data_IF_229310878625
#
_entry.id   IF_229310878625
#
_cell.length_a   1.000
_cell.length_b   1.000
_cell.length_c   1.000
_cell.angle_alpha   90.00
_cell.angle_beta   90.00
_cell.angle_gamma   90.00
#
_symmetry.space_group_name_H-M   'P 1'
#
loop_
_entity.id
_entity.type
_entity.pdbx_description
1 polymer ?
#
# COMPACT_ATOMS: atom_id res chain seq x y z
N UNK A 1 -15.09 -17.70 0.81
CA UNK A 1 -13.75 -17.64 1.86
C UNK A 1 -13.29 -16.96 1.13
N UNK A 2 -13.17 -15.61 1.43
CA UNK A 2 -11.65 -14.58 1.12
C UNK A 2 -11.74 -13.99 2.68
N UNK A 3 -10.39 -13.82 2.69
CA UNK A 3 -9.72 -12.83 3.44
C UNK A 3 -9.25 -11.84 2.95
N UNK A 4 -9.69 -10.72 3.68
CA UNK A 4 -9.31 -9.27 3.05
C UNK A 4 -7.99 -8.93 4.11
N UNK A 5 -6.83 -8.16 3.19
CA UNK A 5 -5.73 -7.61 3.91
C UNK A 5 -5.62 -6.35 3.39
N UNK A 6 -5.79 -5.30 3.94
CA UNK A 6 -5.34 -3.67 3.33
C UNK A 6 -4.00 -3.49 3.72
N UNK A 7 -3.41 -2.74 3.21
CA UNK A 7 -1.98 -2.53 3.10
C UNK A 7 -1.95 -0.76 2.47
N UNK A 8 -0.89 -0.63 3.28
CA UNK A 8 -0.68 1.32 2.75
C UNK A 8 0.58 1.77 3.24
N UNK A 9 1.13 2.60 2.79
CA UNK A 9 1.90 3.17 2.94
C UNK A 9 3.01 4.52 4.29
N UNK A 10 1.26 4.55 4.79
CA UNK A 10 1.40 5.44 5.61
C UNK A 10 1.86 4.23 7.21
N UNK A 11 2.08 4.96 8.35
CA UNK A 11 2.42 4.26 9.43
C UNK A 11 1.33 3.48 10.12
N UNK A 12 1.33 2.63 11.55
CA UNK A 12 0.55 2.31 11.99
C UNK A 12 0.11 3.09 12.68
N UNK A 13 0.46 4.36 13.45
CA UNK A 13 -0.24 5.30 13.83
C UNK A 13 -1.52 6.48 13.42
N UNK A 14 -1.19 6.39 11.75
CA UNK A 14 -2.13 6.79 10.78
C UNK A 14 -2.99 5.80 11.03
N UNK A 15 -3.01 4.34 10.48
CA UNK A 15 -3.82 3.39 10.39
C UNK A 15 -4.91 3.47 11.75
N UNK A 16 -4.32 3.86 12.91
CA UNK A 16 -5.26 3.85 14.12
C UNK A 16 -5.86 5.17 14.39
N UNK A 17 -5.74 5.79 13.98
CA UNK A 17 -6.23 7.28 13.44
C UNK A 17 -7.19 7.10 12.66
N UNK A 18 -7.30 6.04 11.54
CA UNK A 18 -8.47 6.37 10.35
C UNK A 18 -9.27 5.14 10.98
N UNK A 19 -8.91 4.33 11.87
CA UNK A 19 -9.97 3.43 12.84
C UNK A 19 -10.70 4.22 13.70
N UNK A 20 -10.25 4.86 14.53
CA UNK A 20 -10.93 5.80 15.45
C UNK A 20 -11.92 6.95 14.82
N UNK A 21 -11.68 7.12 13.94
CA UNK A 21 -12.33 8.70 13.24
C UNK A 21 -13.68 7.90 12.28
N UNK A 22 -14.54 8.42 12.77
CA UNK A 22 -15.60 8.18 11.93
C UNK A 22 -15.51 8.36 10.44
N UNK A 23 -16.81 7.94 9.58
CA UNK A 23 -16.49 7.90 8.46
C UNK A 23 -17.28 9.40 7.57
N UNK A 24 -17.80 9.55 8.58
CA UNK A 24 -18.25 11.34 7.98
C UNK A 24 -17.18 12.19 8.64
N UNK A 25 -15.91 12.10 9.32
CA UNK A 25 -14.90 12.72 9.43
C UNK A 25 -13.42 12.14 8.46
N UNK A 26 -14.00 11.56 7.46
CA UNK A 26 -13.07 10.98 6.95
C UNK A 26 -12.07 9.50 7.00
N UNK A 27 -12.45 9.14 7.91
CA UNK A 27 -11.94 7.71 8.49
C UNK A 27 -12.56 6.72 8.24
N UNK A 28 -12.16 5.57 8.56
CA UNK A 28 -12.77 4.26 8.45
C UNK A 28 -13.17 3.51 9.56
N UNK A 29 -13.56 4.17 10.23
CA UNK A 29 -14.13 3.43 11.73
C UNK A 29 -14.72 2.16 11.12
N UNK A 30 -15.03 1.13 11.79
CA UNK A 30 -15.62 -0.36 11.72
C UNK A 30 -15.29 -1.40 10.91
N UNK A 31 -13.64 -1.05 9.73
CA UNK A 31 -13.39 -1.98 9.14
C UNK A 31 -12.89 -3.09 10.36
N UNK A 32 -12.58 -4.42 10.02
CA UNK A 32 -12.33 -5.33 10.40
C UNK A 32 -11.52 -5.96 10.27
N UNK A 33 -11.06 -5.89 8.52
CA UNK A 33 -9.78 -6.28 8.35
C UNK A 33 -8.36 -5.62 8.48
N UNK A 34 -7.06 -6.84 9.08
CA UNK A 34 -6.22 -6.19 9.10
C UNK A 34 -5.32 -5.07 7.97
N UNK A 35 -5.02 -3.96 8.75
CA UNK A 35 -4.28 -2.91 8.01
C UNK A 35 -2.28 -2.91 8.35
N UNK A 36 -2.05 -3.61 6.70
CA UNK A 36 -0.17 -3.72 6.62
C UNK A 36 0.12 -2.52 6.66
N UNK A 37 0.88 -1.97 7.57
CA UNK A 37 1.76 -0.45 7.45
C UNK A 37 2.98 -0.76 6.78
N UNK A 38 3.21 -0.44 5.35
CA UNK A 38 4.12 -0.12 4.42
C UNK A 38 4.84 0.94 4.52
N UNK A 39 5.68 1.32 5.62
CA UNK A 39 6.22 2.48 6.19
C UNK A 39 7.45 2.63 5.20
N UNK A 40 7.98 1.90 5.05
CA UNK A 40 9.46 1.35 3.67
C UNK A 40 9.04 1.19 2.51
N UNK A 41 7.68 1.13 2.01
CA UNK A 41 7.29 1.04 0.64
C UNK A 41 7.99 -0.43 0.09
N UNK A 42 8.32 -1.31 0.88
CA UNK A 42 8.90 -2.10 0.62
C UNK A 42 8.03 -3.43 -0.07
N UNK A 43 6.80 -3.50 0.28
CA UNK A 43 5.31 -4.00 -0.11
C UNK A 43 4.80 -3.20 -1.19
N UNK A 44 4.85 -2.63 -1.69
CA UNK A 44 4.51 -1.55 -2.42
C UNK A 44 5.61 -1.45 -4.15
N UNK A 45 6.81 -1.66 -3.40
CA UNK A 45 7.55 -1.92 -4.32
C UNK A 45 7.66 -3.33 -5.11
N UNK A 46 7.51 -4.56 -4.20
CA UNK A 46 7.38 -5.71 -4.49
C UNK A 46 6.33 -6.32 -5.34
N UNK A 47 5.48 -5.46 -5.47
CA UNK A 47 3.91 -5.78 -6.12
C UNK A 47 3.86 -4.77 -7.32
N UNK A 48 5.07 -3.88 -7.51
CA UNK A 48 5.44 -2.98 -8.82
C UNK A 48 4.43 -2.12 -8.87
N UNK A 49 3.25 -1.59 -7.53
CA UNK A 49 2.38 -0.53 -7.78
C UNK A 49 3.05 0.91 -6.87
N UNK A 50 4.24 0.94 -6.77
CA UNK A 50 4.97 2.24 -6.19
C UNK A 50 5.13 2.75 -7.23
N UNK A 51 4.56 4.35 -7.20
CA UNK A 51 5.11 5.60 -8.07
C UNK A 51 6.70 6.32 -8.53
N UNK A 52 7.11 4.92 -8.81
CA UNK A 52 8.49 5.83 -8.72
C UNK A 52 9.46 4.53 -8.48
N UNK A 53 10.78 4.78 -8.78
CA UNK A 53 11.69 3.55 -8.38
C UNK A 53 13.02 3.96 -8.15
N UNK A 54 13.75 3.13 -7.33
CA UNK A 54 14.94 3.50 -6.53
C UNK A 54 16.31 3.53 -7.58
N UNK A 55 16.72 4.68 -7.32
CA UNK A 55 18.51 3.97 -8.34
C UNK A 55 19.44 4.85 -7.47
N UNK A 56 20.53 4.30 -8.07
CA UNK A 56 21.52 4.62 -7.29
C UNK A 56 22.83 5.88 -8.03
N UNK A 57 22.80 6.91 -7.15
CA UNK A 57 24.06 8.22 -7.54
C UNK A 57 25.24 7.58 -7.94
N UNK A 58 25.75 8.53 -8.55
CA UNK A 58 27.49 8.80 -8.50
C UNK A 58 28.29 7.84 -7.39
N UNK A 59 27.87 7.93 -6.66
CA UNK A 59 28.29 8.01 -4.92
C UNK A 59 27.87 6.40 -4.53
N UNK A 60 27.02 5.55 -4.96
CA UNK A 60 26.32 4.38 -5.04
C UNK A 60 25.49 4.66 -4.15
N UNK A 61 24.81 5.42 -3.69
CA UNK A 61 23.51 5.76 -2.49
C UNK A 61 22.78 5.90 -3.32
N UNK A 62 21.53 5.06 -2.65
CA UNK A 62 19.87 4.93 -3.60
C UNK A 62 19.31 6.27 -3.33
N UNK A 63 18.55 6.59 -4.50
CA UNK A 63 17.68 7.63 -4.97
C UNK A 63 16.81 7.40 -4.46
N UNK A 64 15.49 7.83 -4.71
CA UNK A 64 14.16 7.61 -4.69
C UNK A 64 13.77 8.94 -6.10
N UNK A 65 13.40 8.24 -7.22
CA UNK A 65 12.69 8.97 -8.16
C UNK A 65 11.22 8.90 -8.48
N UNK A 66 10.27 10.01 -8.47
CA UNK A 66 9.01 9.54 -8.53
C UNK A 66 8.32 10.34 -7.23
N UNK A 67 7.02 10.26 -7.29
CA UNK A 67 6.33 10.77 -6.17
C UNK A 67 5.95 10.14 -4.71
N UNK A 68 6.81 8.98 -3.97
CA UNK A 68 6.51 7.94 -3.29
C UNK A 68 5.76 7.83 -2.88
N UNK A 69 4.60 7.52 -3.64
CA UNK A 69 3.52 7.18 -3.22
C UNK A 69 2.98 5.83 -3.78
N UNK A 70 1.86 5.10 -3.21
CA UNK A 70 1.97 3.98 -3.91
C UNK A 70 0.18 3.75 -4.89
N UNK A 71 0.13 3.71 -5.97
CA UNK A 71 -0.96 3.58 -6.89
C UNK A 71 -2.40 2.43 -6.40
N UNK A 72 -3.17 2.62 -6.35
CA UNK A 72 -4.86 1.96 -5.74
C UNK A 72 -4.23 0.37 -6.58
N UNK A 73 -4.45 -0.83 -5.81
CA UNK A 73 -3.84 -1.80 -6.42
C UNK A 73 -5.07 -3.22 -5.10
N UNK A 74 -5.40 -3.88 -6.21
CA UNK A 74 -6.21 -4.76 -5.75
C UNK A 74 -5.80 -6.73 -6.36
N UNK A 75 -5.46 -7.03 -5.31
CA UNK A 75 -4.48 -8.14 -5.79
C UNK A 75 -5.31 -9.44 -5.12
N UNK A 76 -5.82 -10.39 -6.26
CA UNK A 76 -6.39 -11.88 -5.41
C UNK A 76 -5.16 -12.85 -5.97
N UNK A 77 -5.45 -13.73 -4.50
CA UNK A 77 -3.93 -14.17 -4.09
C UNK A 77 -4.45 -15.94 -3.78
N UNK A 78 -4.26 -16.49 -4.38
CA UNK A 78 -4.23 -18.11 -3.88
C UNK A 78 -3.62 -18.44 -2.69
N UNK A 79 -4.41 -19.86 -2.12
CA UNK A 79 -3.67 -20.81 -1.26
C UNK A 79 -2.26 -20.69 -1.47
N UNK A 80 -1.81 -20.92 -2.51
CA UNK A 80 -0.67 -21.06 -2.39
C UNK A 80 0.43 -20.06 -2.73
N UNK A 81 -0.06 -18.95 -2.93
CA UNK A 81 0.28 -17.41 -2.69
C UNK A 81 1.09 -16.64 -3.77
N UNK A 82 0.14 -17.44 -4.86
CA UNK A 82 0.40 -17.11 -6.43
C UNK A 82 -0.46 -16.03 -6.81
N UNK A 83 -0.45 -15.18 -7.56
CA UNK A 83 -1.57 -13.88 -7.98
C UNK A 83 -1.79 -14.32 -8.61
N UNK A 84 -3.67 -14.32 -8.94
CA UNK A 84 -3.96 -15.17 -9.95
C UNK A 84 -4.95 -13.82 -10.25
N UNK A 85 -5.11 -12.45 -10.19
CA UNK A 85 -5.36 -11.32 -11.31
C UNK A 85 -4.95 -9.95 -10.03
N UNK A 86 -5.25 -8.87 -10.75
CA UNK A 86 -4.40 -7.33 -10.47
C UNK A 86 -5.46 -7.07 -10.83
N UNK A 87 -5.33 -5.65 -10.44
CA UNK A 87 -6.13 -4.87 -10.82
C UNK A 87 -4.94 -3.38 -10.25
N UNK A 88 -4.72 -2.72 -10.54
CA UNK A 88 -3.85 -0.94 -10.49
C UNK A 88 -4.14 -0.01 -11.39
N UNK A 89 -4.21 0.98 -10.78
CA UNK A 89 -5.29 1.80 -10.71
C UNK A 89 -4.53 3.81 -10.81
N UNK A 90 -4.29 4.17 -11.02
CA UNK A 90 -3.25 5.47 -11.19
C UNK A 90 -4.01 6.20 -9.87
N UNK A 91 -3.73 7.30 -9.59
CA UNK A 91 -4.44 8.29 -8.29
C UNK A 91 -4.18 10.00 -9.48
N UNK A 92 -4.89 10.65 -9.03
CA UNK A 92 -6.25 10.28 -8.34
C UNK A 92 -7.41 9.78 -9.19
N UNK A 93 -8.10 9.00 -8.21
CA UNK A 93 -9.36 8.45 -9.28
C UNK A 93 -10.36 9.09 -9.04
#
# INVERSE_FOLDING_TARGET
>A
NVAVVGCSIDSKFSHWAWLNTDKNDGGIKGVKFPLVSDLAKTIAENYDVLAGEYDYNEDGEAEFHGDAVAYRGLFLIDKQGIVRHQVVNDLPL
#
